data_IF_677882446789
#
_entry.id   IF_677882446789
#
_cell.length_a   1.000
_cell.length_b   1.000
_cell.length_c   1.000
_cell.angle_alpha   90.00
_cell.angle_beta   90.00
_cell.angle_gamma   90.00
#
_symmetry.space_group_name_H-M   'P 1'
#
loop_
_entity.id
_entity.type
_entity.pdbx_description
1 polymer ?
#
# COMPACT_ATOMS: atom_id res chain seq x y z
N UNK A 1 -2.54 -14.71 -68.10
CA UNK A 1 -2.76 -12.78 -67.30
C UNK A 1 -2.89 -13.47 -65.60
N UNK A 2 -1.76 -12.94 -65.21
CA UNK A 2 -1.30 -13.26 -63.98
C UNK A 2 -2.32 -12.20 -62.81
N UNK A 3 -3.02 -12.43 -62.02
CA UNK A 3 -3.13 -11.56 -61.13
C UNK A 3 -2.24 -11.03 -60.03
N UNK A 4 -1.69 -9.88 -60.20
CA UNK A 4 -0.70 -9.99 -58.80
C UNK A 4 -1.79 -9.16 -57.47
N UNK A 5 -2.19 -9.88 -56.58
CA UNK A 5 -2.93 -9.31 -55.66
C UNK A 5 -2.09 -8.75 -54.65
N UNK A 6 -2.20 -7.09 -54.73
CA UNK A 6 -1.62 -6.25 -53.57
C UNK A 6 -1.97 -6.30 -52.47
N UNK A 7 -0.94 -6.96 -51.45
CA UNK A 7 -0.89 -7.10 -50.00
C UNK A 7 -1.32 -5.60 -49.92
N UNK A 8 -2.55 -5.57 -49.29
CA UNK A 8 -2.66 -4.11 -48.16
C UNK A 8 -2.04 -4.42 -47.27
N UNK A 9 -1.05 -3.50 -46.23
CA UNK A 9 -0.65 -3.53 -45.47
C UNK A 9 -2.03 -3.06 -44.44
N UNK A 10 -2.62 -3.64 -43.68
CA UNK A 10 -3.41 -3.93 -42.73
C UNK A 10 -2.73 -2.49 -41.60
N UNK A 11 -3.04 -1.36 -41.91
CA UNK A 11 -2.98 -0.57 -40.40
C UNK A 11 -3.57 -1.14 -39.29
N UNK A 12 -2.56 -1.37 -38.50
CA UNK A 12 -2.82 -1.89 -36.64
C UNK A 12 -3.86 -0.82 -36.31
N UNK A 13 -5.15 -0.90 -36.22
CA UNK A 13 -6.40 0.48 -35.77
C UNK A 13 -6.02 0.07 -33.81
N UNK A 14 -5.52 1.72 -33.73
CA UNK A 14 -5.24 1.61 -32.14
C UNK A 14 -6.54 2.39 -31.84
N UNK A 15 -6.28 2.16 -30.41
CA UNK A 15 -7.15 2.87 -29.51
C UNK A 15 -6.34 3.26 -28.27
N UNK A 16 -7.15 4.08 -27.16
CA UNK A 16 -6.20 4.72 -26.30
C UNK A 16 -7.14 4.03 -24.95
N UNK A 17 -6.13 3.78 -23.85
CA UNK A 17 -6.33 3.83 -22.55
C UNK A 17 -5.95 4.97 -21.78
N UNK A 18 -6.97 4.84 -20.88
CA UNK A 18 -7.23 6.18 -19.45
C UNK A 18 -6.81 5.80 -18.78
N UNK A 19 -5.71 5.74 -17.89
CA UNK A 19 -5.23 4.92 -16.96
C UNK A 19 -5.49 5.39 -15.55
N UNK A 20 -6.54 5.37 -14.61
CA UNK A 20 -6.83 5.83 -13.01
C UNK A 20 -5.19 5.65 -12.16
N UNK A 21 -4.72 6.49 -11.85
CA UNK A 21 -3.76 5.78 -11.01
C UNK A 21 -3.75 6.24 -9.52
N UNK A 22 -3.45 5.55 -8.19
CA UNK A 22 -3.37 6.16 -7.16
C UNK A 22 -2.62 4.92 -6.89
N UNK A 23 -1.69 4.90 -5.75
CA UNK A 23 -0.76 6.39 -5.97
C UNK A 23 -0.73 6.59 -7.13
N UNK A 24 0.23 8.06 -7.62
CA UNK A 24 0.43 8.75 -8.61
C UNK A 24 1.57 8.26 -9.22
N UNK A 25 2.49 8.25 -8.40
CA UNK A 25 4.16 6.87 -8.39
C UNK A 25 4.21 5.57 -8.99
N UNK A 26 2.47 5.07 -9.11
CA UNK A 26 2.73 4.08 -9.57
C UNK A 26 3.23 3.73 -10.77
N UNK A 27 3.97 2.42 -11.08
CA UNK A 27 4.06 2.22 -12.31
C UNK A 27 3.55 0.50 -12.69
N UNK A 28 3.01 1.02 -14.04
CA UNK A 28 2.50 0.39 -15.05
C UNK A 28 2.94 -0.37 -16.03
N UNK A 29 2.61 -1.84 -15.95
CA UNK A 29 3.40 -3.07 -17.08
C UNK A 29 1.88 -3.31 -17.95
N UNK A 30 2.09 -3.32 -19.32
CA UNK A 30 1.64 -4.26 -20.13
C UNK A 30 1.78 -5.46 -20.85
N UNK A 31 1.19 -6.33 -21.04
CA UNK A 31 1.38 -7.55 -21.90
C UNK A 31 0.25 -8.07 -22.90
N UNK A 32 0.75 -8.13 -23.37
CA UNK A 32 -0.14 -8.30 -24.53
C UNK A 32 0.33 -10.25 -24.43
N UNK A 33 -0.82 -11.32 -24.89
CA UNK A 33 -0.93 -12.57 -25.21
C UNK A 33 0.35 -13.10 -26.16
N UNK A 34 1.69 -13.44 -26.27
CA UNK A 34 3.09 -14.05 -26.99
C UNK A 34 3.43 -12.81 -27.34
N UNK A 35 3.44 -11.57 -26.24
CA UNK A 35 4.54 -11.01 -26.73
C UNK A 35 5.14 -10.49 -24.89
N UNK A 36 6.01 -9.66 -24.93
CA UNK A 36 6.88 -9.36 -23.65
C UNK A 36 6.33 -8.43 -23.05
N UNK A 37 6.46 -8.13 -22.32
CA UNK A 37 5.76 -7.26 -21.16
C UNK A 37 6.49 -5.84 -21.18
N UNK A 38 5.77 -4.86 -21.52
CA UNK A 38 6.11 -3.18 -21.58
C UNK A 38 5.30 -2.41 -20.49
N UNK A 39 6.69 -1.67 -19.83
CA UNK A 39 6.59 -0.09 -18.84
C UNK A 39 5.69 0.46 -20.04
N UNK A 40 4.65 1.25 -19.41
CA UNK A 40 4.32 2.43 -19.61
C UNK A 40 4.71 3.73 -18.87
N UNK A 41 4.73 4.75 -19.50
CA UNK A 41 4.61 6.34 -18.86
C UNK A 41 3.52 6.97 -18.82
N UNK A 42 3.19 7.44 -17.93
CA UNK A 42 1.85 8.23 -17.80
C UNK A 42 0.54 7.62 -17.67
N UNK A 43 -0.27 8.35 -17.85
CA UNK A 43 -1.51 7.98 -17.33
C UNK A 43 -2.28 8.25 -18.97
N UNK A 44 -1.98 7.93 -20.02
CA UNK A 44 -2.47 7.56 -21.45
C UNK A 44 -1.69 6.55 -22.00
N UNK A 45 -2.26 5.85 -22.28
CA UNK A 45 -1.49 4.90 -23.64
C UNK A 45 -1.96 4.67 -25.06
N UNK A 46 -1.69 4.63 -26.08
CA UNK A 46 -2.37 4.07 -27.25
C UNK A 46 -1.36 2.76 -27.38
N UNK A 47 -2.57 2.41 -27.93
CA UNK A 47 -2.26 0.60 -28.36
C UNK A 47 -3.11 0.08 -29.66
N UNK A 48 -2.59 -0.62 -29.99
CA UNK A 48 -3.29 -1.95 -30.99
C UNK A 48 -4.50 -2.39 -30.24
N UNK A 49 -5.45 -2.66 -31.29
CA UNK A 49 -6.67 -3.40 -31.43
C UNK A 49 -6.40 -4.60 -30.25
N UNK A 50 -6.60 -4.71 -29.01
CA UNK A 50 -6.01 -6.57 -28.72
C UNK A 50 -6.80 -6.58 -27.42
N UNK A 51 -6.32 -7.82 -26.63
CA UNK A 51 -6.52 -7.61 -25.10
C UNK A 51 -5.32 -7.46 -24.34
N UNK A 52 -5.18 -7.31 -23.22
CA UNK A 52 -4.08 -6.74 -23.06
C UNK A 52 -4.13 -7.31 -21.22
N UNK A 53 -3.30 -7.91 -20.27
CA UNK A 53 -2.89 -7.70 -19.22
C UNK A 53 -2.25 -5.97 -18.92
N UNK A 54 -2.74 -5.14 -18.28
CA UNK A 54 -2.35 -4.15 -17.82
C UNK A 54 -1.98 -4.27 -16.11
N UNK A 55 -1.01 -4.35 -15.71
CA UNK A 55 -0.73 -4.61 -14.62
C UNK A 55 0.07 -2.92 -13.75
N UNK A 56 -0.49 -2.89 -12.45
CA UNK A 56 -0.03 -1.66 -11.49
C UNK A 56 0.58 -2.10 -10.43
N UNK A 57 1.74 -1.24 -10.10
CA UNK A 57 2.60 -1.85 -8.98
C UNK A 57 3.12 -0.50 -8.46
N UNK A 58 3.68 0.00 -7.14
CA UNK A 58 3.66 0.88 -6.20
C UNK A 58 4.41 0.14 -5.00
N UNK A 59 5.39 0.37 -4.60
CA UNK A 59 6.40 0.17 -3.05
C UNK A 59 5.40 0.59 -2.23
N UNK A 60 5.04 -0.21 -1.01
CA UNK A 60 3.88 -0.23 -0.09
C UNK A 60 2.56 -0.22 -0.32
N UNK A 61 2.59 -0.85 -1.83
CA UNK A 61 1.29 -0.99 -1.81
C UNK A 61 0.73 -2.71 -2.77
N UNK A 62 -0.23 -2.94 -2.91
CA UNK A 62 -0.64 -4.57 -3.39
C UNK A 62 -0.91 -4.10 -4.70
N UNK A 63 0.33 -4.72 -5.42
CA UNK A 63 -0.18 -4.87 -6.69
C UNK A 63 -1.63 -4.93 -7.59
N UNK A 64 -1.85 -4.53 -8.69
CA UNK A 64 -3.29 -4.51 -9.12
C UNK A 64 -2.98 -5.20 -10.58
N UNK A 65 -3.80 -6.22 -11.05
CA UNK A 65 -3.83 -6.22 -12.62
C UNK A 65 -5.05 -6.36 -13.11
N UNK A 66 -5.56 -6.29 -14.02
CA UNK A 66 -6.90 -6.30 -14.95
C UNK A 66 -6.50 -6.69 -16.40
N UNK A 67 -7.46 -7.08 -17.07
CA UNK A 67 -7.54 -7.53 -18.37
C UNK A 67 -8.61 -6.54 -18.96
N UNK A 68 -7.87 -6.09 -19.95
CA UNK A 68 -8.19 -4.72 -20.56
C UNK A 68 -8.30 -5.12 -22.14
N UNK A 69 -9.69 -4.91 -23.30
CA UNK A 69 -9.80 -4.95 -24.37
C UNK A 69 -9.56 -3.62 -24.84
N UNK A 70 -8.49 -3.54 -25.52
CA UNK A 70 -8.34 -2.36 -26.60
C UNK A 70 -9.70 -2.10 -28.15
N UNK A 71 -10.11 -1.09 -28.39
CA UNK A 71 -10.89 -1.33 -29.20
C UNK A 71 -10.64 -0.38 -30.20
N UNK A 72 -10.42 -0.04 -31.79
CA UNK A 72 -9.73 1.07 -32.41
C UNK A 72 -10.57 2.42 -32.49
N UNK A 73 -10.33 3.31 -32.32
CA UNK A 73 -10.53 4.52 -31.96
C UNK A 73 -11.46 4.90 -30.94
N UNK A 74 -10.96 3.98 -29.59
CA UNK A 74 -12.08 4.59 -28.66
C UNK A 74 -10.94 4.63 -27.92
N UNK A 75 -11.26 4.87 -26.24
CA UNK A 75 -10.66 5.47 -25.37
C UNK A 75 -11.57 4.87 -24.34
N UNK A 76 -10.89 3.76 -23.67
CA UNK A 76 -11.17 3.07 -22.27
C UNK A 76 -10.80 3.72 -21.11
N UNK A 77 -11.12 4.07 -19.96
CA UNK A 77 -10.58 4.16 -18.61
C UNK A 77 -10.36 2.84 -18.52
N UNK A 78 -9.43 3.09 -17.41
CA UNK A 78 -9.02 1.57 -16.87
C UNK A 78 -8.60 2.15 -14.88
N UNK A 79 -9.49 1.34 -13.72
CA UNK A 79 -8.71 1.85 -12.97
C UNK A 79 -7.99 1.03 -12.13
N UNK A 80 -6.80 1.52 -12.39
CA UNK A 80 -5.68 0.84 -11.49
C UNK A 80 -5.27 1.57 -9.98
N UNK A 81 -6.33 1.88 -9.22
CA UNK A 81 -5.93 2.31 -7.95
C UNK A 81 -5.87 1.09 -6.83
N UNK A 82 -4.40 1.25 -6.31
CA UNK A 82 -4.15 0.28 -5.26
C UNK A 82 -3.99 0.89 -3.62
N UNK A 83 -4.52 -0.82 -3.62
CA UNK A 83 -4.53 -0.21 -2.24
C UNK A 83 -3.11 -0.56 -1.60
N UNK A 84 -3.31 0.09 -0.28
CA UNK A 84 -2.04 0.00 0.42
C UNK A 84 -1.75 -1.29 1.13
N UNK A 85 -0.68 -1.30 1.56
CA UNK A 85 0.00 -2.73 1.61
C UNK A 85 -0.31 -2.72 3.24
N UNK A 86 -1.05 -3.50 3.69
CA UNK A 86 -1.06 -3.05 5.61
C UNK A 86 0.33 -4.21 6.03
N UNK A 87 0.91 -3.42 6.78
CA UNK A 87 1.88 -5.23 7.24
C UNK A 87 1.09 -4.76 8.58
N UNK A 88 1.01 -6.25 9.09
CA UNK A 88 0.53 -5.74 10.36
C UNK A 88 2.09 -6.99 11.68
N UNK A 89 1.95 -6.06 12.78
CA UNK A 89 3.23 -6.42 13.31
C UNK A 89 2.81 -6.88 14.58
N UNK A 90 3.53 -8.35 15.04
CA UNK A 90 3.11 -8.66 16.10
C UNK A 90 4.09 -8.64 17.57
N UNK A 91 3.65 -8.78 18.45
CA UNK A 91 4.29 -8.83 19.92
C UNK A 91 5.68 -9.13 19.93
N UNK A 92 5.93 -9.84 18.54
CA UNK A 92 7.53 -10.50 18.68
C UNK A 92 8.39 -9.29 18.37
N UNK A 93 8.01 -8.21 17.69
CA UNK A 93 9.01 -7.44 17.26
C UNK A 93 9.36 -6.42 18.14
N UNK A 94 9.08 -6.70 19.12
CA UNK A 94 9.31 -5.06 20.04
C UNK A 94 11.04 -5.68 20.58
N UNK A 95 11.62 -4.55 21.27
CA UNK A 95 12.94 -4.99 21.70
C UNK A 95 13.10 -6.04 22.97
N UNK A 96 12.07 -5.92 23.82
CA UNK A 96 11.61 -6.96 25.01
C UNK A 96 10.39 -7.47 24.90
N UNK A 97 10.33 -8.61 23.67
CA UNK A 97 9.49 -9.78 23.93
C UNK A 97 8.61 -10.43 25.33
N UNK A 98 9.95 -10.56 26.16
CA UNK A 98 9.21 -11.35 26.91
C UNK A 98 9.23 -10.41 28.20
N UNK A 99 9.38 -8.88 28.32
CA UNK A 99 8.72 -7.84 28.77
C UNK A 99 7.32 -7.97 29.33
N UNK A 100 6.44 -8.58 28.19
CA UNK A 100 5.29 -8.57 27.47
C UNK A 100 4.40 -10.18 27.93
N UNK A 101 3.44 -9.83 28.73
CA UNK A 101 2.61 -10.85 29.38
C UNK A 101 0.80 -11.06 28.53
N UNK A 102 0.77 -12.19 28.33
CA UNK A 102 -0.86 -12.64 27.80
C UNK A 102 -1.71 -12.84 28.48
N UNK A 103 -2.93 -12.06 28.73
CA UNK A 103 -3.99 -12.57 29.78
C UNK A 103 -4.69 -13.57 29.05
N UNK A 104 -5.40 -13.81 29.65
CA UNK A 104 -6.97 -14.94 29.15
C UNK A 104 -7.69 -14.22 28.11
N UNK A 105 -8.05 -12.75 27.97
CA UNK A 105 -8.46 -12.43 27.17
C UNK A 105 -7.90 -12.05 25.96
N UNK A 106 -7.02 -12.46 26.33
CA UNK A 106 -5.71 -12.19 24.77
C UNK A 106 -5.54 -10.71 24.67
N UNK A 107 -5.09 -9.90 25.76
CA UNK A 107 -4.42 -8.54 25.75
C UNK A 107 -2.90 -8.73 26.55
N UNK A 108 -1.91 -8.20 25.59
CA UNK A 108 -1.00 -8.01 26.63
C UNK A 108 -0.22 -6.87 27.21
N UNK A 109 0.09 -7.08 28.18
CA UNK A 109 0.42 -6.16 29.13
C UNK A 109 1.93 -6.41 29.33
N UNK A 110 2.39 -5.51 29.61
CA UNK A 110 3.70 -4.75 29.99
C UNK A 110 3.79 -4.95 31.44
N UNK A 111 4.91 -5.24 32.39
CA UNK A 111 5.70 -4.93 33.52
C UNK A 111 6.78 -3.97 33.15
N UNK A 112 6.54 -2.94 34.05
CA UNK A 112 7.81 -1.79 34.69
C UNK A 112 7.60 -0.79 33.51
N UNK A 113 8.51 -0.20 33.05
CA UNK A 113 8.62 1.68 32.82
C UNK A 113 9.54 1.58 32.37
N UNK A 114 9.74 2.93 31.39
CA UNK A 114 10.60 3.04 30.21
C UNK A 114 10.14 2.85 28.73
N UNK A 115 11.16 2.99 27.64
CA UNK A 115 10.54 3.24 26.65
C UNK A 115 10.58 1.74 26.01
N UNK A 116 10.25 1.35 25.26
CA UNK A 116 9.75 -0.39 24.36
C UNK A 116 9.92 0.22 23.07
N UNK A 117 10.67 0.29 22.21
CA UNK A 117 10.80 0.69 20.84
C UNK A 117 10.20 -1.52 20.26
N UNK A 118 9.63 -0.67 18.74
CA UNK A 118 9.56 -1.87 17.71
C UNK A 118 11.00 -1.87 16.76
N UNK A 119 11.54 -2.79 16.98
CA UNK A 119 12.44 -3.26 16.06
C UNK A 119 12.34 -3.05 14.53
N UNK A 120 10.78 -2.99 13.73
CA UNK A 120 11.21 -2.22 12.75
C UNK A 120 10.24 -1.13 12.38
N UNK A 121 10.74 0.14 12.22
CA UNK A 121 10.27 1.22 12.35
C UNK A 121 9.83 1.47 10.62
N UNK A 122 8.68 1.13 9.89
CA UNK A 122 8.29 1.95 8.42
C UNK A 122 8.98 3.24 8.57
N UNK A 123 9.59 3.17 7.22
CA UNK A 123 9.90 4.29 7.03
C UNK A 123 8.68 5.67 7.00
N UNK A 124 8.35 6.23 7.65
CA UNK A 124 6.60 6.67 7.85
C UNK A 124 5.46 6.20 7.42
N UNK A 125 4.39 6.99 7.98
CA UNK A 125 3.33 6.34 7.82
C UNK A 125 2.44 6.51 8.68
N UNK A 126 0.88 5.89 8.52
CA UNK A 126 -0.20 5.45 9.89
C UNK A 126 -0.16 4.27 9.92
N UNK A 127 0.49 4.46 11.57
CA UNK A 127 0.30 3.31 12.56
C UNK A 127 -1.21 3.39 13.27
N UNK A 128 -1.76 2.01 13.38
CA UNK A 128 -3.26 1.92 14.12
C UNK A 128 -2.79 0.45 14.77
N UNK A 129 -2.99 0.94 16.06
CA UNK A 129 -3.03 -0.15 16.99
C UNK A 129 -4.16 -0.05 17.59
N UNK A 130 -4.84 -1.39 18.75
CA UNK A 130 -5.63 -1.28 19.42
C UNK A 130 -5.14 -1.50 21.08
N UNK A 131 -5.73 -0.71 21.62
CA UNK A 131 -5.14 -0.41 22.92
C UNK A 131 -5.96 -0.70 24.48
N UNK A 132 -6.33 -1.11 25.45
CA UNK A 132 -7.22 -0.91 26.30
C UNK A 132 -6.80 -0.45 27.73
N UNK A 133 -8.01 0.79 27.67
CA UNK A 133 -8.21 1.43 28.91
C UNK A 133 -8.63 0.80 29.96
N UNK A 134 -8.08 0.01 31.20
CA UNK A 134 -8.30 -0.58 32.46
C UNK A 134 -8.54 0.49 33.22
N UNK A 135 -9.59 0.81 33.34
CA UNK A 135 -9.60 2.26 34.42
C UNK A 135 -9.61 1.78 35.57
N UNK A 136 -8.77 2.87 36.93
CA UNK A 136 -8.35 2.74 38.22
C UNK A 136 -9.49 3.18 38.74
N UNK A 137 -9.88 2.35 40.30
CA UNK A 137 -10.76 2.61 40.80
C UNK A 137 -10.27 4.15 41.43
N UNK A 138 -9.02 4.43 41.80
CA UNK A 138 -8.29 5.40 42.62
C UNK A 138 -7.12 5.67 42.16
N UNK A 139 -7.27 7.26 41.38
CA UNK A 139 -5.57 7.75 40.91
C UNK A 139 -5.70 7.92 39.67
N UNK A 140 -6.58 8.03 38.95
CA UNK A 140 -6.85 8.83 37.73
C UNK A 140 -6.34 7.79 36.82
N UNK A 141 -6.75 8.15 35.54
CA UNK A 141 -6.46 7.58 34.06
C UNK A 141 -4.94 8.06 33.68
N UNK A 142 -4.18 6.94 33.10
CA UNK A 142 -2.34 7.25 32.61
C UNK A 142 -2.95 7.61 30.95
N UNK A 143 -2.65 8.52 30.42
CA UNK A 143 -2.75 8.39 29.12
C UNK A 143 -1.86 7.43 28.32
N UNK A 144 -2.06 6.40 27.41
CA UNK A 144 -1.37 6.14 26.64
C UNK A 144 -0.25 7.25 25.91
N UNK A 145 1.21 6.64 26.20
CA UNK A 145 2.09 7.06 25.94
C UNK A 145 2.52 6.77 24.78
N UNK A 146 2.67 7.32 23.61
CA UNK A 146 3.85 6.59 22.09
C UNK A 146 4.71 6.91 21.88
N UNK A 147 5.79 6.64 21.22
CA UNK A 147 7.13 7.51 20.96
C UNK A 147 7.40 7.12 19.82
N UNK A 148 7.25 8.16 18.79
CA UNK A 148 7.61 8.07 16.88
C UNK A 148 9.27 9.14 17.03
N UNK A 149 9.86 8.39 15.70
CA UNK A 149 11.14 9.12 15.84
C UNK A 149 12.10 8.99 16.87
N UNK A 150 11.87 8.03 17.44
CA UNK A 150 12.80 8.05 18.46
C UNK A 150 14.39 8.00 18.17
N UNK A 151 15.64 8.74 18.68
CA UNK A 151 16.95 9.00 18.64
C UNK A 151 17.75 8.13 20.05
N UNK A 152 17.24 8.94 21.07
CA UNK A 152 17.61 8.85 21.84
C UNK A 152 16.49 9.37 23.21
N UNK A 153 16.88 8.62 24.37
CA UNK A 153 15.73 9.10 25.56
C UNK A 153 15.67 10.45 25.60
N UNK A 154 15.82 11.41 25.00
CA UNK A 154 16.08 12.68 24.73
C UNK A 154 15.27 13.53 23.91
N UNK A 155 15.58 12.51 22.99
CA UNK A 155 15.43 13.00 21.27
C UNK A 155 14.11 12.02 20.52
N UNK A 156 13.11 12.19 21.04
CA UNK A 156 12.02 11.97 20.28
C UNK A 156 10.40 12.73 19.91
N UNK A 157 9.73 12.09 19.36
CA UNK A 157 8.71 12.28 19.50
C UNK A 157 7.52 11.66 20.30
N UNK A 158 6.83 12.08 21.21
CA UNK A 158 5.66 11.80 22.15
C UNK A 158 4.24 12.55 21.68
N UNK A 159 3.42 11.07 21.53
CA UNK A 159 2.29 11.32 21.55
C UNK A 159 1.40 10.67 22.35
N UNK A 160 0.70 11.64 23.43
CA UNK A 160 -0.25 10.95 24.28
C UNK A 160 -2.00 11.17 24.17
N UNK A 161 -2.57 9.89 24.32
CA UNK A 161 -4.16 9.64 24.33
C UNK A 161 -4.68 9.43 25.88
N UNK A 162 -5.68 10.49 25.68
CA UNK A 162 -6.76 9.79 26.80
C UNK A 162 -7.86 9.41 26.74
N UNK A 163 -8.10 8.65 25.40
CA UNK A 163 -8.84 7.78 24.47
C UNK A 163 -9.83 8.85 24.03
N UNK A 164 -9.90 9.90 24.56
CA UNK A 164 -11.00 11.25 23.77
C UNK A 164 -10.36 12.09 22.75
N UNK A 165 -9.09 12.67 23.73
CA UNK A 165 -8.11 13.61 22.58
C UNK A 165 -6.91 12.88 22.55
N UNK A 166 -6.02 13.06 21.72
CA UNK A 166 -5.09 13.36 21.07
C UNK A 166 -3.81 14.02 20.90
N UNK A 167 -2.85 14.07 21.68
CA UNK A 167 -1.82 15.35 21.90
C UNK A 167 -0.46 14.81 21.62
N UNK A 168 0.53 15.52 21.10
CA UNK A 168 1.76 15.81 20.51
C UNK A 168 2.80 16.36 22.13
#
# INVERSE_FOLDING_TARGET
MELTASEVPLESATGKLHLLLSPAESQVTIRREGQAERVIKGTEAELEEGNYLVTASAPKYKGRSENVSVEAGKTRPVDLKLSPEVVTYGMDGWEDPGGWSKDAAGWFHRKGGGFVLHRTAPGGGTFTFTWLRKGRRLGGTRPLRWVVNFIDDKNYVLFETNGKELSR
#
